data_IF_446515983632
#
_entry.id   IF_446515983632
#
_cell.length_a   1.000
_cell.length_b   1.000
_cell.length_c   1.000
_cell.angle_alpha   90.00
_cell.angle_beta   90.00
_cell.angle_gamma   90.00
#
_symmetry.space_group_name_H-M   'P 1'
#
loop_
_entity.id
_entity.type
_entity.pdbx_description
1 polymer ?
#
# COMPACT_ATOMS: atom_id res chain seq x y z
N UNK A 1 11.96 20.13 55.44
CA UNK A 1 12.75 20.48 54.10
C UNK A 1 13.03 19.51 53.24
N UNK A 2 12.90 18.31 53.37
CA UNK A 2 13.29 17.18 52.41
C UNK A 2 11.83 16.86 51.41
N UNK A 3 10.78 17.12 51.61
CA UNK A 3 9.30 16.63 51.24
C UNK A 3 9.40 17.63 49.51
N UNK A 4 9.58 18.57 49.71
CA UNK A 4 9.96 19.99 48.76
C UNK A 4 9.99 18.90 47.78
N UNK A 5 11.71 18.38 47.95
CA UNK A 5 12.43 18.47 46.67
C UNK A 5 12.38 16.90 45.69
N UNK A 6 11.12 16.33 46.28
CA UNK A 6 11.19 14.82 45.92
C UNK A 6 9.53 15.32 45.09
N UNK A 7 8.71 15.96 45.49
CA UNK A 7 7.80 16.73 44.57
C UNK A 7 8.02 17.57 43.17
N UNK A 8 9.43 18.12 43.18
CA UNK A 8 9.45 18.64 42.06
C UNK A 8 9.99 17.51 40.94
N UNK A 9 10.39 16.23 41.73
CA UNK A 9 11.28 15.39 40.46
C UNK A 9 9.98 14.48 40.31
N UNK A 10 9.02 14.72 40.73
CA UNK A 10 7.73 14.14 40.52
C UNK A 10 7.20 15.05 39.22
N UNK A 11 6.66 15.94 39.50
CA UNK A 11 6.18 16.83 38.62
C UNK A 11 7.45 16.58 37.04
N UNK A 12 8.49 17.02 36.93
CA UNK A 12 9.41 16.57 35.98
C UNK A 12 9.22 15.51 34.84
N UNK A 13 8.88 14.34 35.94
CA UNK A 13 8.91 12.93 35.48
C UNK A 13 7.40 12.84 34.50
N UNK A 14 6.50 13.70 35.09
CA UNK A 14 4.95 13.81 34.39
C UNK A 14 5.02 14.05 33.16
N UNK A 15 5.81 15.31 32.73
CA UNK A 15 6.10 16.15 31.60
C UNK A 15 6.30 15.66 30.28
N UNK A 16 7.28 13.92 30.27
CA UNK A 16 7.82 13.28 29.34
C UNK A 16 7.07 12.54 29.27
N UNK A 17 5.49 11.63 29.35
CA UNK A 17 4.52 10.76 29.04
C UNK A 17 3.92 11.71 28.25
N UNK A 18 3.96 11.98 26.82
CA UNK A 18 3.18 12.14 26.20
C UNK A 18 3.51 12.17 24.83
N UNK A 19 4.70 11.18 24.17
CA UNK A 19 4.37 11.46 22.55
C UNK A 19 4.74 10.15 21.83
N UNK A 20 3.33 9.70 22.03
CA UNK A 20 3.65 8.40 20.91
C UNK A 20 3.37 8.89 20.09
N UNK A 21 3.99 9.05 18.83
CA UNK A 21 3.83 9.30 17.43
C UNK A 21 3.74 7.82 16.79
N UNK A 22 2.34 7.54 16.52
CA UNK A 22 1.78 6.51 15.91
C UNK A 22 2.36 6.97 14.62
N UNK A 23 3.64 6.21 14.22
CA UNK A 23 4.13 6.11 12.89
C UNK A 23 3.17 4.87 12.50
N UNK A 24 2.23 5.24 11.29
CA UNK A 24 1.73 4.40 10.24
C UNK A 24 2.93 3.81 9.41
N UNK A 25 3.55 2.52 10.48
CA UNK A 25 4.00 1.67 9.59
C UNK A 25 3.25 0.79 9.02
N UNK A 26 3.47 0.98 7.59
CA UNK A 26 2.77 0.22 6.39
C UNK A 26 4.07 -0.92 6.50
N UNK A 27 3.36 -2.34 7.30
CA UNK A 27 4.20 -3.31 6.98
C UNK A 27 4.61 -3.97 6.04
N UNK A 28 5.64 -4.18 5.70
CA UNK A 28 5.82 -4.85 4.03
C UNK A 28 5.76 -6.11 4.14
N UNK A 29 5.20 -6.76 4.96
CA UNK A 29 4.24 -8.08 4.37
C UNK A 29 3.18 -8.58 4.28
N UNK A 30 2.87 -8.74 3.11
CA UNK A 30 1.98 -9.35 2.82
C UNK A 30 1.64 -10.75 3.21
N UNK A 31 0.17 -11.67 3.14
CA UNK A 31 -0.27 -12.56 3.22
C UNK A 31 -0.96 -12.97 1.93
N UNK A 32 -0.95 -14.26 1.41
CA UNK A 32 -1.84 -14.91 -0.03
C UNK A 32 -2.60 -15.38 0.43
N UNK A 33 -3.95 -14.96 -0.39
CA UNK A 33 -5.77 -15.23 0.16
C UNK A 33 -6.00 -14.49 0.64
N UNK A 34 -5.42 -13.16 1.19
CA UNK A 34 -5.78 -12.24 1.92
C UNK A 34 -5.34 -11.03 1.33
N UNK A 35 -6.40 -10.04 1.20
CA UNK A 35 -5.99 -8.36 0.74
C UNK A 35 -4.64 -7.58 1.62
N UNK A 36 -4.14 -6.87 1.16
CA UNK A 36 -2.81 -6.57 1.61
C UNK A 36 -2.57 -4.88 0.95
N UNK A 37 -2.21 -4.20 1.75
CA UNK A 37 -2.24 -2.81 0.81
C UNK A 37 -0.44 -2.78 0.79
N UNK A 38 -0.11 -2.04 -0.64
CA UNK A 38 0.96 -2.03 -1.31
C UNK A 38 1.24 -0.09 -1.92
N UNK A 39 2.10 -0.13 -1.78
CA UNK A 39 3.01 1.55 -2.19
C UNK A 39 3.76 1.11 -3.46
N UNK A 40 3.88 2.23 -4.21
CA UNK A 40 5.13 2.10 -5.07
C UNK A 40 6.47 2.12 -4.28
N UNK A 41 7.77 1.95 -5.09
CA UNK A 41 8.73 1.99 -5.07
C UNK A 41 8.76 0.94 -3.08
N UNK A 42 8.34 0.30 -2.80
CA UNK A 42 8.81 -0.28 -1.50
C UNK A 42 8.72 -1.84 -1.75
N UNK A 43 9.62 -2.90 -1.36
CA UNK A 43 9.87 -4.22 -1.19
C UNK A 43 8.67 -4.75 0.06
N UNK A 44 8.00 -5.62 -0.72
CA UNK A 44 6.82 -6.28 0.50
C UNK A 44 7.39 -7.62 0.09
N UNK A 45 7.50 -8.63 1.14
CA UNK A 45 7.62 -9.64 0.97
C UNK A 45 6.43 -10.77 1.80
N UNK A 46 6.38 -12.16 1.22
CA UNK A 46 5.04 -12.46 1.46
C UNK A 46 5.29 -13.28 2.94
N UNK A 47 3.87 -13.90 3.94
CA UNK A 47 4.35 -13.88 5.19
C UNK A 47 5.07 -15.25 5.08
N UNK A 48 5.49 -16.22 4.47
CA UNK A 48 6.09 -17.15 4.17
C UNK A 48 7.49 -17.23 3.88
N UNK A 49 7.79 -15.79 3.67
CA UNK A 49 9.56 -15.40 2.87
C UNK A 49 9.62 -15.49 1.25
N UNK A 50 8.95 -16.26 0.64
CA UNK A 50 9.06 -17.27 -0.68
C UNK A 50 8.92 -16.06 -1.30
N UNK A 51 8.10 -15.43 -1.58
CA UNK A 51 7.89 -14.25 -2.62
C UNK A 51 7.77 -13.29 -2.54
N UNK A 52 8.63 -12.20 -3.27
CA UNK A 52 8.45 -10.31 -3.19
C UNK A 52 7.55 -9.99 -4.23
N UNK A 53 7.32 -8.65 -3.75
CA UNK A 53 6.09 -7.61 -4.70
C UNK A 53 7.21 -6.45 -4.37
N UNK A 54 7.57 -5.64 -5.84
CA UNK A 54 7.68 -4.49 -5.84
C UNK A 54 7.22 -3.95 -6.96
N UNK A 55 6.39 -2.91 -6.72
CA UNK A 55 5.39 -2.36 -7.34
C UNK A 55 6.48 -0.99 -8.07
N UNK A 56 6.35 -0.73 -9.30
CA UNK A 56 7.19 0.51 -10.03
C UNK A 56 6.14 1.35 -10.16
N UNK A 57 5.31 1.19 -10.99
CA UNK A 57 4.39 2.02 -11.29
C UNK A 57 2.97 2.23 -10.95
N UNK A 58 2.43 3.09 -10.71
CA UNK A 58 0.96 3.04 -10.61
C UNK A 58 0.18 3.80 -11.24
N UNK A 59 -0.60 3.90 -12.17
CA UNK A 59 -1.60 4.82 -13.52
C UNK A 59 -3.06 4.54 -12.36
N UNK A 60 -3.35 6.01 -12.46
CA UNK A 60 -4.43 6.56 -11.67
C UNK A 60 -5.40 7.64 -12.83
N UNK A 61 -6.00 6.76 -13.74
CA UNK A 61 -7.15 7.43 -14.69
C UNK A 61 -8.90 7.34 -14.37
N UNK A 62 -8.95 7.02 -13.49
CA UNK A 62 -10.02 6.67 -12.66
C UNK A 62 -11.10 8.43 -12.85
N UNK A 63 -12.01 8.05 -13.41
CA UNK A 63 -13.34 9.42 -13.61
C UNK A 63 -13.32 10.33 -11.84
N UNK A 64 -12.67 11.64 -11.99
CA UNK A 64 -12.24 11.70 -10.59
C UNK A 64 -13.84 12.37 -9.89
N UNK A 65 -13.87 12.32 -9.07
CA UNK A 65 -15.19 13.29 -8.02
C UNK A 65 -15.22 14.69 -8.50
N UNK A 66 -17.05 14.89 -9.10
CA UNK A 66 -17.21 16.17 -9.16
C UNK A 66 -17.43 16.23 -10.68
N UNK A 67 -16.93 15.56 -11.28
CA UNK A 67 -17.04 15.71 -13.09
C UNK A 67 -17.96 14.31 -13.80
N UNK A 68 -18.25 14.39 -14.84
CA UNK A 68 -19.03 13.10 -15.74
C UNK A 68 -18.03 12.89 -16.49
N UNK A 69 -17.50 11.81 -16.74
CA UNK A 69 -16.48 11.17 -17.83
C UNK A 69 -17.34 10.19 -18.85
N UNK A 70 -16.77 10.74 -20.06
CA UNK A 70 -17.08 9.20 -20.93
C UNK A 70 -16.84 8.12 -20.82
N UNK A 71 -15.91 7.75 -20.32
CA UNK A 71 -14.77 6.99 -19.53
C UNK A 71 -14.91 6.70 -18.45
N UNK A 72 -14.82 5.60 -17.60
CA UNK A 72 -15.05 5.18 -15.90
C UNK A 72 -13.36 5.08 -15.58
N UNK A 73 -12.36 5.06 -16.55
CA UNK A 73 -10.71 4.89 -16.03
C UNK A 73 -10.80 3.43 -15.15
N UNK A 74 -9.10 3.29 -14.89
CA UNK A 74 -9.14 2.08 -14.58
C UNK A 74 -7.54 2.40 -13.42
N UNK A 75 -7.53 1.90 -12.23
CA UNK A 75 -6.32 1.49 -11.67
C UNK A 75 -5.19 0.65 -12.95
N UNK A 76 -4.34 0.58 -13.13
CA UNK A 76 -2.90 0.61 -13.52
C UNK A 76 -1.79 0.30 -12.88
N UNK A 77 -1.20 -1.15 -12.65
CA UNK A 77 -0.45 -1.77 -12.04
C UNK A 77 1.12 -2.27 -12.44
N UNK A 78 2.28 -1.86 -12.40
CA UNK A 78 2.95 -2.70 -13.18
C UNK A 78 4.21 -2.76 -11.76
N UNK A 79 5.35 -4.02 -11.52
CA UNK A 79 6.02 -3.87 -10.77
C UNK A 79 6.54 -5.75 -10.84
N UNK A 80 7.53 -5.86 -10.18
CA UNK A 80 8.56 -6.66 -10.55
C UNK A 80 7.90 -7.94 -9.32
N UNK A 81 7.47 -9.33 -9.86
CA UNK A 81 7.43 -10.58 -8.83
C UNK A 81 8.38 -11.12 -8.67
N UNK A 82 8.78 -11.68 -7.52
CA UNK A 82 10.42 -12.41 -7.11
C UNK A 82 9.35 -14.00 -6.90
N UNK A 83 10.05 -14.94 -7.39
CA UNK A 83 9.33 -16.39 -6.67
C UNK A 83 11.40 -17.03 -6.29
N UNK A 84 11.18 -17.96 -5.52
CA UNK A 84 12.28 -18.47 -5.30
C UNK A 84 13.67 -19.34 -7.04
N UNK A 85 12.60 -19.43 -7.92
CA UNK A 85 13.03 -20.19 -8.97
C UNK A 85 13.33 -18.92 -9.91
N UNK A 86 12.58 -17.72 -9.75
CA UNK A 86 12.16 -16.72 -10.82
C UNK A 86 11.85 -15.37 -10.56
N UNK A 87 12.25 -14.68 -11.69
CA UNK A 87 11.51 -12.92 -11.38
C UNK A 87 10.63 -13.03 -12.84
N UNK A 88 9.60 -12.04 -12.36
CA UNK A 88 8.44 -11.97 -13.51
C UNK A 88 8.24 -10.66 -13.12
N UNK A 89 8.05 -9.82 -14.92
CA UNK A 89 7.35 -8.37 -14.45
C UNK A 89 5.62 -8.75 -14.20
N UNK A 90 5.24 -8.26 -13.56
CA UNK A 90 3.75 -7.88 -13.93
C UNK A 90 2.87 -6.99 -14.22
N UNK A 91 1.94 -6.64 -14.66
CA UNK A 91 0.89 -5.92 -15.49
C UNK A 91 -0.67 -6.06 -14.77
N UNK A 92 -1.11 -5.24 -13.81
CA UNK A 92 -2.30 -5.21 -13.50
C UNK A 92 -3.39 -4.36 -13.53
N UNK A 93 -4.61 -4.44 -13.82
CA UNK A 93 -5.65 -3.60 -14.59
C UNK A 93 -6.51 -3.38 -13.55
N UNK A 94 -7.68 -3.18 -13.15
CA UNK A 94 -8.78 -2.93 -12.29
C UNK A 94 -9.72 -2.70 -13.27
N UNK A 95 -9.77 -3.13 -14.56
CA UNK A 95 -11.39 -2.83 -15.18
C UNK A 95 -10.78 -4.24 -16.79
N UNK A 96 -9.22 -3.57 -16.89
CA UNK A 96 -9.34 -4.81 -18.31
C UNK A 96 -8.66 -5.63 -17.91
N UNK A 97 -9.15 -7.04 -17.36
CA UNK A 97 -8.88 -8.07 -16.98
C UNK A 97 -8.00 -8.66 -17.66
N UNK A 98 -8.40 -8.97 -19.23
CA UNK A 98 -7.85 -9.16 -20.25
C UNK A 98 -6.33 -9.23 -20.74
N UNK A 99 -5.99 -7.51 -19.87
CA UNK A 99 -4.32 -6.92 -20.33
C UNK A 99 -3.54 -7.70 -19.32
N UNK A 100 -3.92 -8.51 -17.95
CA UNK A 100 -3.07 -8.69 -17.14
C UNK A 100 -2.16 -9.62 -17.49
N UNK A 101 -0.99 -9.53 -16.69
CA UNK A 101 0.22 -10.28 -16.86
C UNK A 101 0.57 -10.13 -15.70
N UNK A 102 0.61 -11.82 -14.87
CA UNK A 102 0.38 -12.30 -13.70
C UNK A 102 1.46 -13.60 -13.85
N UNK A 103 1.83 -13.65 -12.28
CA UNK A 103 3.09 -14.98 -12.69
C UNK A 103 2.23 -16.05 -12.30
N UNK A 104 2.55 -17.31 -12.92
CA UNK A 104 2.55 -18.66 -13.29
C UNK A 104 2.04 -18.92 -11.75
N UNK A 105 0.56 -19.97 -11.91
CA UNK A 105 0.36 -20.24 -10.47
C UNK A 105 -0.08 -19.47 -9.79
N UNK A 106 -0.69 -18.24 -9.87
CA UNK A 106 -1.24 -16.94 -8.99
C UNK A 106 -2.57 -16.47 -10.11
N UNK A 107 -3.07 -15.79 -9.33
CA UNK A 107 -3.88 -14.58 -9.66
C UNK A 107 -3.99 -13.71 -8.84
N UNK A 108 -3.88 -11.96 -9.26
CA UNK A 108 -3.28 -11.04 -8.35
C UNK A 108 -5.12 -10.43 -9.32
N UNK A 109 -5.50 -9.62 -7.89
CA UNK A 109 -6.61 -8.75 -8.31
C UNK A 109 -6.41 -7.14 -7.60
N UNK A 110 -6.99 -6.20 -8.12
CA UNK A 110 -6.83 -4.79 -7.58
C UNK A 110 -8.02 -4.53 -7.41
N UNK A 111 -8.52 -4.50 -5.59
CA UNK A 111 -9.46 -4.26 -4.67
C UNK A 111 -9.79 -3.14 -4.88
N UNK A 112 -8.92 -2.61 -4.44
CA UNK A 112 -9.14 -0.50 -4.16
C UNK A 112 -7.73 0.15 -4.50
N UNK A 113 -8.21 1.30 -4.60
CA UNK A 113 -6.76 2.56 -4.40
C UNK A 113 -7.41 3.78 -4.07
N UNK A 114 -6.92 4.09 -3.03
CA UNK A 114 -7.22 5.42 -2.19
C UNK A 114 -5.69 6.50 -2.11
N UNK A 115 -6.13 7.75 -2.53
CA UNK A 115 -7.04 8.45 -2.38
C UNK A 115 -7.80 8.04 -3.65
N UNK A 116 -9.05 8.33 -3.64
CA UNK A 116 -10.20 8.72 -4.60
C UNK A 116 -9.72 10.01 -5.39
N UNK A 117 -9.42 9.55 -6.67
CA UNK A 117 -8.79 11.20 -7.52
C UNK A 117 -10.26 12.47 -7.44
N UNK A 118 -10.02 13.75 -7.19
CA UNK A 118 -11.01 14.77 -7.04
C UNK A 118 -10.15 15.41 -7.69
N UNK A 119 -11.49 16.23 -8.48
CA UNK A 119 -11.34 17.28 -9.96
C UNK A 119 -10.47 18.58 -9.32
N UNK A 120 -8.91 18.97 -9.54
CA UNK A 120 -8.60 19.62 -9.43
C UNK A 120 -7.53 19.61 -8.45
N UNK A 121 -7.79 17.95 -7.76
CA UNK A 121 -6.68 18.03 -6.97
C UNK A 121 -5.06 17.47 -8.08
N UNK A 122 -4.21 17.30 -7.55
CA UNK A 122 -2.94 17.38 -7.73
C UNK A 122 -2.75 15.65 -6.75
N UNK A 123 -3.47 14.47 -7.25
CA UNK A 123 -2.60 13.36 -6.65
C UNK A 123 -1.42 12.72 -7.67
N UNK A 124 -0.15 12.43 -6.45
CA UNK A 124 0.98 11.98 -7.33
C UNK A 124 0.66 10.33 -6.68
N UNK A 125 1.43 9.97 -8.17
CA UNK A 125 1.64 7.98 -7.80
C UNK A 125 2.15 7.88 -6.28
N UNK A 126 2.74 8.21 -5.77
CA UNK A 126 3.47 8.11 -4.28
C UNK A 126 2.16 8.04 -3.16
N UNK A 127 1.21 8.70 -3.82
CA UNK A 127 0.52 9.20 -2.16
C UNK A 127 -1.02 8.25 -2.13
N UNK A 128 -0.81 7.07 -3.36
CA UNK A 128 -1.70 5.57 -3.92
C UNK A 128 -1.26 5.10 -2.97
N UNK A 129 -2.41 4.06 -2.48
CA UNK A 129 -2.40 3.16 -1.79
C UNK A 129 -3.16 1.63 -2.75
N UNK A 130 -2.37 1.65 -3.17
CA UNK A 130 -3.21 -0.14 -3.90
C UNK A 130 -3.32 -1.25 -2.78
N UNK A 131 -5.18 -1.89 -2.22
CA UNK A 131 -5.11 -3.16 -2.10
C UNK A 131 -5.31 -4.19 -3.42
N UNK A 132 -4.28 -4.90 -3.05
CA UNK A 132 -4.67 -6.69 -3.90
C UNK A 132 -5.02 -7.38 -2.98
N UNK A 133 -5.65 -8.68 -3.62
CA UNK A 133 -5.72 -9.74 -3.20
C UNK A 133 -4.90 -10.59 -4.33
N UNK A 134 -4.11 -11.43 -3.45
CA UNK A 134 -3.00 -12.15 -4.83
C UNK A 134 -3.73 -13.52 -3.67
N UNK A 135 -3.38 -14.59 -4.38
CA UNK A 135 -4.30 -16.09 -4.78
C UNK A 135 -3.36 -16.96 -5.40
N UNK A 136 -3.27 -18.00 -4.77
CA UNK A 136 -2.29 -19.36 -5.54
C UNK A 136 -3.67 -20.10 -6.41
N UNK A 137 -3.66 -20.28 -7.65
CA UNK A 137 -4.55 -21.15 -8.12
C UNK A 137 -4.61 -22.73 -7.83
#
# INVERSE_FOLDING_TARGET
MKTLSVIKYLLVFFLFSGMSCEENIFDPVFTIGHESAFRINQLYTSGDGQYTLLLKEIGDSRCPEGVVCVWQGEVTLKGEWTSPNNKTNIELHSVLNDLQKVPEGFTMKIVDAKPYPKYGANSKPEDLVVTLLIQKK
#
